data_IF_828685295046
#
_entry.id   IF_828685295046
#
_cell.length_a   1.000
_cell.length_b   1.000
_cell.length_c   1.000
_cell.angle_alpha   90.00
_cell.angle_beta   90.00
_cell.angle_gamma   90.00
#
_symmetry.space_group_name_H-M   'P 1'
#
loop_
_entity.id
_entity.type
_entity.pdbx_description
1 polymer ?
#
# COMPACT_ATOMS: atom_id res chain seq x y z
N UNK A 1 -8.27 5.62 11.05
CA UNK A 1 -8.13 5.31 9.56
C UNK A 1 -9.30 5.53 9.04
N UNK A 2 -8.99 6.60 7.98
CA UNK A 2 -9.72 6.97 7.03
C UNK A 2 -10.53 6.09 5.87
N UNK A 3 -11.77 6.17 5.99
CA UNK A 3 -12.31 5.33 5.28
C UNK A 3 -11.69 5.25 3.71
N UNK A 4 -11.30 6.41 3.04
CA UNK A 4 -10.62 6.34 1.85
C UNK A 4 -9.07 5.82 1.56
N UNK A 5 -8.63 5.38 2.57
CA UNK A 5 -7.11 4.67 2.26
C UNK A 5 -6.30 5.79 2.19
N UNK A 6 -6.44 6.82 1.76
CA UNK A 6 -5.29 8.44 1.23
C UNK A 6 -4.22 8.30 2.61
N UNK A 7 -4.51 7.85 3.61
CA UNK A 7 -3.67 8.39 4.72
C UNK A 7 -2.98 7.27 5.71
N UNK A 8 -3.42 5.93 5.10
CA UNK A 8 -2.74 4.78 5.50
C UNK A 8 -1.08 4.63 6.44
N UNK A 9 -0.30 5.91 5.01
CA UNK A 9 0.98 5.72 5.38
C UNK A 9 0.88 6.97 6.84
N UNK A 10 0.30 7.91 6.50
CA UNK A 10 0.43 9.14 7.40
C UNK A 10 0.00 8.63 8.94
N UNK A 11 -0.90 8.07 9.22
CA UNK A 11 -1.55 7.22 10.15
C UNK A 11 -0.53 6.18 10.53
N UNK A 12 -0.19 5.34 9.85
CA UNK A 12 1.08 3.88 10.31
C UNK A 12 2.23 5.13 10.85
N UNK A 13 2.59 5.89 9.86
CA UNK A 13 3.69 7.05 10.53
C UNK A 13 3.62 7.65 12.26
N UNK A 14 2.43 8.18 11.97
CA UNK A 14 2.06 8.64 13.67
C UNK A 14 2.17 7.61 14.79
N UNK A 15 1.72 6.54 14.57
CA UNK A 15 1.50 5.07 15.55
C UNK A 15 2.96 4.86 15.97
N UNK A 16 3.80 4.84 14.84
CA UNK A 16 5.11 4.73 14.89
C UNK A 16 6.45 5.13 15.58
N UNK A 17 5.61 6.78 15.36
CA UNK A 17 6.53 7.63 15.64
C UNK A 17 6.06 8.14 17.08
N UNK A 18 5.36 7.66 17.86
CA UNK A 18 4.40 7.79 19.48
C UNK A 18 4.77 6.27 19.94
N UNK A 19 5.54 5.24 19.20
CA UNK A 19 6.07 4.43 19.83
C UNK A 19 4.55 3.00 20.14
N UNK A 20 3.72 3.53 19.48
CA UNK A 20 2.49 2.78 19.77
C UNK A 20 2.86 1.33 18.97
N UNK A 21 3.61 0.94 18.57
CA UNK A 21 3.74 -0.42 17.71
C UNK A 21 4.86 -1.26 18.59
N UNK A 22 4.29 -2.87 18.53
CA UNK A 22 5.03 -3.44 19.75
C UNK A 22 6.27 -4.62 18.12
N UNK A 23 6.91 -4.57 18.73
CA UNK A 23 7.88 -5.83 17.78
C UNK A 23 6.65 -6.74 17.20
N UNK A 24 6.58 -7.27 15.98
CA UNK A 24 5.95 -8.29 15.64
C UNK A 24 4.64 -7.70 15.67
N UNK A 25 3.81 -6.70 15.32
CA UNK A 25 2.58 -6.27 14.81
C UNK A 25 2.58 -6.16 14.03
N UNK A 26 0.81 -6.79 13.63
CA UNK A 26 0.37 -7.23 12.06
C UNK A 26 -0.15 -6.07 11.67
N UNK A 27 0.04 -5.12 10.66
CA UNK A 27 -0.72 -4.28 10.19
C UNK A 27 -1.40 -4.52 8.77
N UNK A 28 -2.80 -4.58 9.04
CA UNK A 28 -3.48 -5.04 7.90
C UNK A 28 -4.10 -3.70 7.12
N UNK A 29 -4.02 -3.70 5.95
CA UNK A 29 -4.22 -2.19 5.08
C UNK A 29 -5.31 -3.14 3.83
N UNK A 30 -6.69 -3.10 3.55
CA UNK A 30 -7.50 -3.42 2.81
C UNK A 30 -7.80 -2.46 1.65
N UNK A 31 -8.39 -2.85 0.63
CA UNK A 31 -8.36 -1.65 -0.38
C UNK A 31 -7.14 -0.95 -1.30
N UNK A 32 -6.14 -1.61 -1.01
CA UNK A 32 -5.32 -1.08 -1.52
C UNK A 32 -4.62 -1.14 -3.16
N UNK A 33 -5.57 -1.83 -3.65
CA UNK A 33 -6.05 -1.91 -5.35
C UNK A 33 -7.03 -0.93 -5.71
N UNK A 34 -8.00 -0.47 -5.21
CA UNK A 34 -9.44 -0.08 -5.48
C UNK A 34 -10.12 0.42 -3.94
N UNK A 35 -9.92 1.92 -4.26
CA UNK A 35 -9.36 2.96 -5.13
C UNK A 35 -8.09 2.98 -5.06
N UNK A 36 -7.01 2.04 -4.52
CA UNK A 36 -5.79 2.26 -4.22
C UNK A 36 -4.93 2.85 -3.69
N UNK A 37 -4.26 2.37 -2.69
CA UNK A 37 -2.93 3.30 -1.39
C UNK A 37 -1.61 3.34 -2.19
N UNK A 38 -1.33 3.66 -3.65
CA UNK A 38 0.20 3.53 -4.18
C UNK A 38 1.44 3.94 -3.31
N UNK A 39 1.13 5.23 -2.30
CA UNK A 39 1.73 6.14 -2.27
C UNK A 39 2.16 4.91 -0.72
N UNK A 40 1.47 4.67 -0.24
CA UNK A 40 1.43 3.84 0.95
C UNK A 40 2.11 2.18 0.95
N UNK A 41 1.49 1.97 -0.31
CA UNK A 41 2.72 0.58 -0.45
C UNK A 41 4.03 0.60 -0.95
N UNK A 42 3.81 1.59 -1.65
CA UNK A 42 5.64 1.83 -2.47
C UNK A 42 6.30 2.17 -0.41
N UNK A 43 5.87 3.21 0.24
CA UNK A 43 6.48 3.48 1.41
C UNK A 43 6.76 2.09 2.03
N UNK A 44 6.01 1.18 1.93
CA UNK A 44 6.18 -0.39 3.21
C UNK A 44 6.88 -1.04 1.89
N UNK A 45 7.06 -1.25 0.47
CA UNK A 45 7.87 -2.41 -0.06
C UNK A 45 9.13 -1.50 -0.30
N UNK A 46 9.20 -0.84 -0.76
CA UNK A 46 10.61 0.10 -1.16
C UNK A 46 10.77 1.50 -0.83
N UNK A 47 9.89 2.12 0.25
CA UNK A 47 10.48 3.62 0.52
C UNK A 47 11.18 3.18 1.79
N UNK A 48 10.75 4.19 2.84
CA UNK A 48 10.75 4.27 4.05
C UNK A 48 10.66 3.61 5.03
N UNK A 49 9.12 2.64 4.92
CA UNK A 49 8.94 1.87 5.70
C UNK A 49 9.98 -0.02 5.57
N UNK A 50 10.48 -0.02 4.06
CA UNK A 50 11.00 -0.91 3.96
C UNK A 50 12.51 -1.81 4.82
N UNK A 51 12.50 -0.83 5.55
CA UNK A 51 13.46 -1.46 6.55
C UNK A 51 12.97 -2.26 7.86
N UNK A 52 11.65 -1.61 8.17
CA UNK A 52 10.98 -1.94 9.59
C UNK A 52 9.86 -3.22 9.18
N UNK A 53 9.23 -3.07 8.17
CA UNK A 53 7.90 -3.99 7.26
C UNK A 53 8.41 -5.16 6.56
N UNK A 54 7.98 -5.97 6.77
CA UNK A 54 8.08 -7.02 5.58
C UNK A 54 6.77 -7.30 5.54
N UNK A 55 6.38 -7.20 4.20
CA UNK A 55 5.40 -6.78 3.59
C UNK A 55 4.86 -7.62 2.67
N UNK A 56 3.52 -8.20 2.54
CA UNK A 56 2.85 -9.28 1.81
C UNK A 56 1.83 -8.60 1.07
N UNK A 57 1.53 -8.39 -0.46
CA UNK A 57 0.50 -7.78 -0.90
C UNK A 57 -0.30 -9.38 -1.12
N UNK A 58 -1.37 -9.23 -0.82
CA UNK A 58 -2.60 -10.26 -0.96
C UNK A 58 -3.84 -10.01 -2.13
N UNK A 59 -3.99 -10.76 -3.32
CA UNK A 59 -4.55 -10.45 -4.49
C UNK A 59 -5.60 -11.35 -4.08
N UNK A 60 -7.09 -10.86 -3.43
CA UNK A 60 -8.37 -10.94 -3.48
C UNK A 60 -9.72 -10.76 -4.17
N UNK A 61 -10.62 -11.13 -4.12
CA UNK A 61 -11.75 -10.83 -4.74
C UNK A 61 -12.59 -10.09 -3.79
N UNK A 62 -13.02 -9.02 -4.66
CA UNK A 62 -13.57 -7.44 -3.75
C UNK A 62 -14.72 -8.48 -3.19
N UNK A 63 -15.20 -7.93 -1.53
CA UNK A 63 -15.80 -8.73 -0.56
C UNK A 63 -17.95 -8.25 -1.66
N UNK A 64 -17.91 -7.24 -2.15
CA UNK A 64 -19.28 -6.77 -2.79
C UNK A 64 -19.23 -7.12 -4.01
N UNK A 65 -18.04 -7.84 -4.98
CA UNK A 65 -18.21 -7.69 -6.27
C UNK A 65 -17.12 -9.14 -6.80
N UNK A 66 -18.13 -9.67 -6.75
CA UNK A 66 -17.45 -11.10 -7.63
C UNK A 66 -16.83 -11.11 -9.16
N UNK A 67 -15.81 -11.75 -9.50
CA UNK A 67 -14.79 -11.53 -10.17
C UNK A 67 -13.75 -10.15 -10.11
N UNK A 68 -14.14 -9.68 -9.15
CA UNK A 68 -13.50 -8.01 -9.31
C UNK A 68 -12.45 -8.45 -8.44
N UNK A 69 -10.88 -8.41 -8.95
CA UNK A 69 -9.81 -8.20 -7.73
C UNK A 69 -9.63 -7.31 -7.20
N UNK A 70 -9.31 -7.25 -5.82
CA UNK A 70 -8.54 -6.19 -4.72
C UNK A 70 -7.51 -7.02 -4.47
N UNK A 71 -6.60 -5.60 -4.07
CA UNK A 71 -5.49 -6.27 -3.12
C UNK A 71 -5.70 -5.75 -1.78
N UNK A 72 -5.31 -6.49 -0.75
CA UNK A 72 -4.70 -6.40 0.59
C UNK A 72 -3.29 -6.41 1.25
N UNK A 73 -2.81 -5.23 1.72
CA UNK A 73 -1.35 -5.48 1.87
C UNK A 73 -1.72 -5.92 3.78
N UNK A 74 -0.25 -7.09 4.09
CA UNK A 74 -0.14 -7.77 5.13
C UNK A 74 1.24 -7.10 5.72
N UNK A 75 1.82 -6.30 6.49
CA UNK A 75 2.99 -6.02 6.80
C UNK A 75 3.10 -6.18 8.44
N UNK A 76 4.64 -7.08 8.71
CA UNK A 76 4.74 -7.53 10.36
C UNK A 76 5.78 -5.95 10.21
N UNK A 77 6.07 -5.53 11.37
CA UNK A 77 6.55 -4.82 12.22
C UNK A 77 8.14 -5.29 13.15
N UNK A 78 9.29 -4.98 12.65
CA UNK A 78 10.41 -5.53 13.31
C UNK A 78 11.49 -4.01 13.20
N UNK A 79 10.96 -3.38 14.68
CA UNK A 79 11.83 -2.25 14.83
C UNK A 79 13.67 -2.87 14.70
N UNK A 80 13.90 -4.11 15.34
CA UNK A 80 15.62 -4.35 15.79
C UNK A 80 16.21 -4.69 13.59
N UNK A 81 15.24 -4.87 12.80
CA UNK A 81 15.83 -4.97 11.70
C UNK A 81 16.56 -3.66 11.14
N UNK A 82 16.33 -2.32 11.74
CA UNK A 82 16.37 -1.39 11.50
C UNK A 82 18.00 -0.79 11.82
N UNK A 83 18.11 -1.51 12.88
CA UNK A 83 19.24 -1.25 14.07
C UNK A 83 20.13 -2.03 14.06
N UNK A 84 20.31 -3.59 13.75
CA UNK A 84 21.12 -4.60 13.36
C UNK A 84 21.53 -4.82 11.76
N UNK A 85 21.26 -3.52 11.03
CA UNK A 85 21.97 -3.64 9.98
C UNK A 85 22.92 -1.92 10.32
N UNK A 86 22.96 -1.49 11.31
CA UNK A 86 23.99 -0.32 11.76
C UNK A 86 25.25 -0.90 12.07
N UNK A 87 25.70 -2.31 12.40
CA UNK A 87 27.27 -2.11 13.26
C UNK A 87 28.33 -2.67 12.57
N UNK A 88 27.74 -2.86 10.91
CA UNK A 88 29.43 -2.58 10.05
C UNK A 88 29.06 -1.41 8.58
N UNK A 89 29.99 -0.61 8.61
CA UNK A 89 29.70 0.22 7.57
C UNK A 89 28.93 1.61 8.42
N UNK A 90 30.09 2.76 8.30
CA UNK A 90 29.28 4.15 7.92
C UNK A 90 28.48 4.02 6.74
N UNK A 91 27.51 3.42 6.52
CA UNK A 91 26.27 3.29 5.71
C UNK A 91 25.68 4.67 6.12
N UNK A 92 25.61 5.69 4.79
CA UNK A 92 24.90 6.90 4.74
C UNK A 92 23.16 6.92 5.08
N UNK A 93 22.91 7.10 6.30
CA UNK A 93 21.51 7.47 6.32
C UNK A 93 21.49 7.29 4.60
N UNK A 94 19.89 6.27 4.55
CA UNK A 94 19.14 6.32 3.37
C UNK A 94 19.02 7.75 2.94
N UNK A 95 19.32 8.29 2.09
CA UNK A 95 18.51 10.04 1.43
C UNK A 95 17.66 9.55 0.96
N UNK A 96 16.48 10.06 1.96
CA UNK A 96 14.83 9.87 1.84
C UNK A 96 14.64 9.62 0.60
N UNK A 97 14.37 8.57 0.26
CA UNK A 97 14.56 8.46 -0.82
C UNK A 97 12.89 8.98 -1.94
N UNK A 98 13.53 9.68 -2.41
CA UNK A 98 12.41 11.22 -3.16
C UNK A 98 11.39 9.77 -3.50
N UNK A 99 10.24 9.73 -3.41
CA UNK A 99 9.31 9.38 -3.68
C UNK A 99 8.81 9.21 -5.06
N UNK A 100 8.67 8.35 -6.30
CA UNK A 100 8.71 8.12 -7.91
C UNK A 100 8.04 9.11 -8.19
N UNK A 101 8.35 9.92 -9.13
CA UNK A 101 6.84 10.40 -9.96
C UNK A 101 5.50 9.86 -9.72
N UNK A 102 6.24 8.47 -10.84
CA UNK A 102 5.43 7.79 -10.75
C UNK A 102 4.44 7.02 -9.82
N UNK A 103 4.74 7.02 -8.47
CA UNK A 103 3.71 6.88 -7.46
C UNK A 103 2.86 8.16 -7.29
N UNK A 104 3.66 9.28 -7.21
CA UNK A 104 2.38 10.22 -6.88
C UNK A 104 1.87 10.66 -7.84
N UNK A 105 1.67 10.13 -9.43
CA UNK A 105 0.96 10.20 -10.85
C UNK A 105 -0.57 9.43 -10.44
N UNK A 106 -0.12 7.95 -9.66
CA UNK A 106 -1.13 6.99 -9.13
C UNK A 106 -1.72 7.42 -7.98
N UNK A 107 -1.27 7.98 -7.47
CA UNK A 107 -1.84 8.08 -6.13
C UNK A 107 -2.58 9.58 -6.49
N UNK A 108 -2.60 10.21 -7.18
CA UNK A 108 -3.36 11.10 -7.79
C UNK A 108 -4.48 11.03 -8.70
N UNK A 109 -4.08 9.80 -9.06
CA UNK A 109 -5.71 8.74 -9.68
C UNK A 109 -6.45 8.50 -8.86
N UNK A 110 -5.46 7.94 -8.07
CA UNK A 110 -6.37 7.48 -6.95
C UNK A 110 -7.41 8.31 -5.79
N UNK A 111 -6.78 9.39 -5.93
CA UNK A 111 -7.45 10.50 -5.51
C UNK A 111 -8.85 11.05 -6.10
N UNK A 112 -8.53 11.34 -7.00
CA UNK A 112 -9.30 11.57 -8.42
C UNK A 112 -10.90 10.53 -8.66
N UNK A 113 -10.42 9.20 -8.10
CA UNK A 113 -11.22 8.17 -8.28
C UNK A 113 -12.03 7.93 -6.75
N UNK A 114 -11.43 8.24 -5.66
CA UNK A 114 -11.82 8.49 -4.34
C UNK A 114 -12.81 9.51 -4.49
N UNK A 115 -12.84 10.90 -4.67
CA UNK A 115 -13.58 11.52 -4.81
C UNK A 115 -14.84 11.93 -6.04
N UNK A 116 -14.75 10.91 -6.59
CA UNK A 116 -16.05 10.35 -7.88
C UNK A 116 -16.83 9.74 -7.09
N UNK A 117 -15.91 8.64 -6.68
CA UNK A 117 -16.97 7.43 -5.54
C UNK A 117 -17.57 7.78 -4.60
N UNK A 118 -16.84 9.08 -4.35
CA UNK A 118 -17.82 9.93 -2.87
C UNK A 118 -18.91 10.54 -3.35
N UNK A 119 -19.12 10.95 -4.69
CA UNK A 119 -20.15 12.67 -5.61
C UNK A 119 -21.48 10.84 -5.88
N UNK A 120 -22.49 12.07 -5.56
CA UNK A 120 -23.65 11.39 -6.17
C UNK A 120 -23.39 10.96 -7.92
N UNK A 121 -23.74 9.27 -8.42
CA UNK A 121 -23.26 8.84 -9.60
C UNK A 121 -21.91 7.94 -9.74
N UNK A 122 -22.09 7.16 -8.91
CA UNK A 122 -20.49 6.13 -8.93
C UNK A 122 -19.84 6.16 -9.58
N UNK A 123 -18.38 6.03 -9.62
CA UNK A 123 -17.37 5.60 -10.79
C UNK A 123 -17.96 4.29 -11.32
N UNK A 124 -18.11 4.44 -13.08
CA UNK A 124 -18.89 3.36 -13.46
C UNK A 124 -17.98 2.22 -13.68
N UNK A 125 -18.34 1.47 -13.60
CA UNK A 125 -17.34 -0.12 -13.79
C UNK A 125 -16.62 -0.32 -14.47
N UNK A 126 -16.71 0.18 -15.96
CA UNK A 126 -15.64 0.39 -16.46
C UNK A 126 -14.46 1.20 -16.37
N UNK A 127 -14.58 2.21 -15.77
CA UNK A 127 -13.89 3.09 -15.17
C UNK A 127 -12.95 2.45 -14.06
N UNK A 128 -13.68 1.93 -13.47
CA UNK A 128 -12.77 1.25 -12.23
C UNK A 128 -11.96 -0.03 -12.48
N UNK A 129 -12.43 -0.97 -13.73
CA UNK A 129 -11.45 -1.72 -14.25
C UNK A 129 -10.02 -1.21 -14.65
N UNK A 130 -10.32 0.08 -15.76
CA UNK A 130 -9.54 0.83 -16.39
C UNK A 130 -8.36 1.04 -15.06
N UNK A 131 -8.93 1.69 -14.66
CA UNK A 131 -8.25 2.38 -13.58
C UNK A 131 -7.19 1.31 -12.68
N UNK A 132 -8.14 0.02 -12.24
CA UNK A 132 -7.00 -0.91 -11.79
C UNK A 132 -6.22 -1.74 -12.63
N UNK A 133 -6.33 -1.48 -14.07
CA UNK A 133 -5.27 -2.08 -14.74
C UNK A 133 -4.34 -1.01 -15.00
N UNK A 134 -4.39 -0.24 -14.70
CA UNK A 134 -4.00 0.98 -14.57
C UNK A 134 -2.61 1.27 -13.48
N UNK A 135 -3.26 1.11 -12.06
CA UNK A 135 -2.96 0.80 -10.82
C UNK A 135 -1.82 -0.44 -10.59
N UNK A 136 -2.25 -1.67 -11.11
CA UNK A 136 -1.85 -3.00 -11.23
C UNK A 136 -0.58 -2.93 -12.40
N UNK A 137 0.02 -2.01 -13.45
CA UNK A 137 0.54 -1.74 -14.48
C UNK A 137 1.70 -1.08 -13.43
N UNK A 138 1.30 0.01 -13.15
CA UNK A 138 2.48 0.93 -12.55
C UNK A 138 3.00 0.53 -10.79
N UNK A 139 1.96 -0.26 -10.48
CA UNK A 139 2.47 -0.87 -9.46
C UNK A 139 3.89 -2.04 -9.48
N UNK A 140 3.52 -2.49 -10.51
CA UNK A 140 4.18 -3.72 -11.02
C UNK A 140 5.52 -3.53 -11.75
N UNK A 141 5.67 -2.20 -12.62
CA UNK A 141 6.58 -1.54 -12.82
C UNK A 141 7.59 -0.94 -12.20
N UNK A 142 7.66 -1.04 -10.56
CA UNK A 142 8.01 -0.52 -9.62
C UNK A 142 8.23 -1.54 -8.64
N UNK A 143 8.57 -2.81 -9.01
CA UNK A 143 8.60 -4.12 -8.47
C UNK A 143 7.50 -4.41 -7.34
N UNK A 144 6.40 -3.98 -6.96
CA UNK A 144 5.24 -4.22 -6.41
C UNK A 144 3.93 -4.83 -6.76
N UNK A 145 3.76 -6.53 -6.87
CA UNK A 145 2.57 -7.04 -7.04
C UNK A 145 2.24 -8.14 -5.73
N UNK A 146 1.20 -9.14 -6.12
CA UNK A 146 0.66 -9.91 -5.31
C UNK A 146 2.03 -10.77 -4.79
N UNK A 147 2.17 -11.64 -3.65
CA UNK A 147 2.64 -12.26 -3.83
C UNK A 147 1.78 -14.04 -3.99
N UNK A 148 0.72 -13.65 -3.67
CA UNK A 148 0.22 -14.74 -3.77
C UNK A 148 -1.57 -14.46 -3.79
N UNK A 149 -2.47 -14.97 -4.21
CA UNK A 149 -3.93 -15.00 -4.50
C UNK A 149 -4.42 -15.82 -3.95
N UNK A 150 -5.60 -15.27 -3.20
CA UNK A 150 -6.86 -16.20 -2.55
C UNK A 150 -7.74 -16.36 -3.22
N UNK A 151 -7.91 -18.01 -3.68
CA UNK A 151 -8.96 -18.60 -4.18
C UNK A 151 -10.36 -18.45 -3.17
N UNK A 152 -11.23 -17.60 -3.64
CA UNK A 152 -12.81 -18.76 -2.37
C UNK A 152 -12.94 -19.69 -1.76
N UNK A 153 -12.90 -19.61 -0.91
CA UNK A 153 -13.25 -21.12 0.10
C UNK A 153 -14.85 -21.28 -0.21
N UNK A 154 -14.82 -22.49 -0.81
CA UNK A 154 -16.56 -23.37 -1.13
C UNK A 154 -17.01 -23.56 -0.25
#
# INVERSE_FOLDING_TARGET
MDQGGSRFWQDLETLRKQDLLLPGCVIIADNVLKPGAPLFLWQLCKGAGSREFTTEIISLEEFAMAGVEDWMSVATYHPEAAGARSTSRSAEAPEASKVPKEVLDLEWEAHLVRTMASSPGSVPFEAWAAFSERMKSGMKALGIEPARSMEPRE
#
